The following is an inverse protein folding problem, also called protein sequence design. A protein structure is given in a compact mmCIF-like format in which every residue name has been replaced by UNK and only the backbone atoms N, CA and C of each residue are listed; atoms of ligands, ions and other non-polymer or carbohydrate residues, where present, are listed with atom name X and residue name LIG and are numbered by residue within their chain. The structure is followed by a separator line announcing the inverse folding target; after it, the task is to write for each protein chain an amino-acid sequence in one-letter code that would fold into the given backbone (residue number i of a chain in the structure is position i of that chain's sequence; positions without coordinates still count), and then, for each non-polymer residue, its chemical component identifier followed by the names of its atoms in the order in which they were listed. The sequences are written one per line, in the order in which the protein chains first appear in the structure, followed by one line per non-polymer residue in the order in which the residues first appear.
data_IF_478970025396
#
_entry.id   IF_478970025396
#
_cell.length_a   1.000
_cell.length_b   1.000
_cell.length_c   1.000
_cell.angle_alpha   90.00
_cell.angle_beta   90.00
_cell.angle_gamma   90.00
#
_symmetry.space_group_name_H-M   'P 1'
#
loop_
_entity.id
_entity.type
_entity.pdbx_description
1 polymer ?
#
# COMPACT_ATOMS: atom_id res chain seq x y z
N UNK A 1 -20.56 -15.98 -4.50
CA UNK A 1 -19.45 -16.50 -3.70
C UNK A 1 -18.06 -15.59 -4.34
N UNK A 2 -17.36 -15.65 -3.35
CA UNK A 2 -16.63 -14.02 -3.41
C UNK A 2 -14.61 -14.38 -3.85
N UNK A 3 -14.47 -14.85 -5.28
CA UNK A 3 -13.69 -15.22 -5.31
C UNK A 3 -12.16 -13.87 -5.30
N UNK A 4 -12.87 -12.90 -5.26
CA UNK A 4 -11.93 -11.56 -5.71
C UNK A 4 -11.60 -11.59 -4.40
N UNK A 5 -11.83 -11.25 -3.67
CA UNK A 5 -11.99 -11.02 -1.99
C UNK A 5 -11.33 -11.75 -1.24
N UNK A 6 -11.62 -13.01 -1.63
CA UNK A 6 -10.64 -14.25 -0.83
C UNK A 6 -9.13 -14.16 -1.39
N UNK A 7 -9.53 -14.22 -2.78
CA UNK A 7 -8.14 -14.34 -3.48
C UNK A 7 -6.52 -13.10 -2.94
N UNK A 8 -7.17 -11.93 -2.97
CA UNK A 8 -6.69 -10.76 -2.37
C UNK A 8 -5.79 -10.93 -0.79
N UNK A 9 -6.90 -11.32 -0.29
CA UNK A 9 -6.65 -11.46 1.34
C UNK A 9 -5.58 -12.90 1.33
N UNK A 10 -6.03 -13.69 0.66
CA UNK A 10 -4.91 -15.19 0.98
C UNK A 10 -3.43 -14.91 0.03
N UNK A 11 -3.56 -14.12 -0.81
CA UNK A 11 -2.58 -13.81 -1.65
C UNK A 11 -1.50 -12.78 -0.81
N UNK A 12 -2.52 -11.89 -0.05
CA UNK A 12 -1.66 -11.35 0.70
C UNK A 12 -1.35 -11.98 2.19
N UNK A 13 -1.58 -12.65 2.58
CA UNK A 13 -1.53 -13.49 3.81
C UNK A 13 0.58 -14.02 3.80
N UNK A 14 0.59 -13.81 4.80
CA UNK A 14 2.42 -13.74 5.26
C UNK A 14 2.98 -15.07 4.84
N UNK A 15 1.98 -16.36 5.07
CA UNK A 15 2.29 -17.48 4.91
C UNK A 15 2.22 -18.21 3.76
N UNK A 16 1.30 -17.65 2.75
CA UNK A 16 0.58 -18.22 1.44
C UNK A 16 1.82 -18.47 0.61
N UNK A 17 2.63 -17.82 0.23
CA UNK A 17 3.86 -17.90 -0.91
C UNK A 17 4.88 -18.98 -0.23
N UNK A 18 5.14 -18.56 0.96
CA UNK A 18 5.95 -20.21 1.77
C UNK A 18 5.17 -21.72 1.89
N UNK A 19 4.11 -21.75 1.73
CA UNK A 19 3.53 -22.90 1.80
C UNK A 19 3.36 -23.63 0.22
N UNK A 20 3.65 -22.51 -0.95
CA UNK A 20 3.18 -22.80 -1.83
C UNK A 20 4.56 -23.34 -2.15
N UNK A 21 5.92 -22.45 -1.96
CA UNK A 21 7.16 -23.58 -2.44
C UNK A 21 7.26 -24.26 -1.45
N UNK A 22 7.10 -24.45 -0.33
CA UNK A 22 7.34 -26.18 0.53
C UNK A 22 6.37 -27.08 -0.51
N UNK A 23 5.36 -26.84 -1.13
CA UNK A 23 4.46 -27.23 -2.03
C UNK A 23 4.93 -27.81 -3.61
N UNK A 24 5.76 -27.12 -3.73
CA UNK A 24 6.76 -26.92 -5.28
C UNK A 24 7.80 -27.87 -4.76
N UNK A 25 8.27 -27.75 -3.76
CA UNK A 25 9.70 -28.43 -3.06
C UNK A 25 9.26 -30.25 -3.00
N UNK A 26 7.74 -30.37 -2.18
CA UNK A 26 7.37 -31.62 -2.77
C UNK A 26 7.25 -32.24 -3.62
N UNK A 27 6.66 -31.47 -4.03
CA UNK A 27 6.56 -32.07 -6.01
C UNK A 27 8.24 -32.39 -6.86
N UNK A 28 8.79 -31.49 -6.86
CA UNK A 28 10.13 -31.40 -7.04
C UNK A 28 11.11 -32.79 -6.16
N UNK A 29 10.92 -32.76 -5.12
CA UNK A 29 11.35 -34.16 -4.83
C UNK A 29 10.92 -35.20 -5.06
N UNK A 30 9.38 -35.32 -5.37
CA UNK A 30 8.72 -36.47 -5.95
C UNK A 30 9.26 -36.75 -7.58
N UNK A 31 9.71 -35.70 -8.18
CA UNK A 31 9.95 -35.93 -9.64
C UNK A 31 11.17 -36.20 -9.66
N UNK A 32 12.12 -35.61 -8.38
CA UNK A 32 13.49 -36.13 -8.76
C UNK A 32 13.65 -37.44 -8.17
N UNK A 33 13.34 -38.17 -7.64
CA UNK A 33 13.09 -39.47 -7.07
C UNK A 33 12.59 -40.67 -8.34
N UNK A 34 11.38 -40.12 -8.81
CA UNK A 34 11.01 -41.11 -10.02
C UNK A 34 12.14 -41.10 -11.40
N UNK A 35 12.66 -39.71 -11.50
CA UNK A 35 13.68 -39.74 -12.67
C UNK A 35 14.73 -40.73 -11.89
N UNK A 36 14.97 -40.85 -10.94
CA UNK A 36 16.38 -41.65 -10.10
C UNK A 36 16.17 -42.75 -10.16
N UNK A 37 14.88 -43.47 -9.99
CA UNK A 37 14.30 -44.60 -10.45
C UNK A 37 14.25 -45.01 -11.63
N UNK A 38 13.67 -44.34 -12.30
CA UNK A 38 13.20 -44.91 -13.92
C UNK A 38 15.01 -45.00 -14.71
N UNK A 39 15.16 -43.82 -14.97
CA UNK A 39 16.62 -43.37 -15.75
C UNK A 39 17.95 -43.40 -15.29
N UNK A 40 18.37 -43.35 -14.20
CA UNK A 40 19.87 -43.82 -13.62
C UNK A 40 19.73 -44.98 -13.31
N UNK A 41 19.06 -45.92 -13.20
CA UNK A 41 19.53 -47.27 -13.39
C UNK A 41 20.42 -47.92 -14.84
N UNK A 42 19.85 -47.28 -15.93
CA UNK A 42 20.13 -47.85 -17.31
C UNK A 42 21.58 -46.58 -17.69
N UNK A 43 21.62 -45.31 -16.62
CA UNK A 43 22.74 -44.74 -17.29
C UNK A 43 23.80 -44.83 -16.45
N UNK A 44 24.12 -45.82 -15.59
CA UNK A 44 25.30 -45.81 -14.78
C UNK A 44 26.72 -46.10 -15.63
N UNK A 45 26.77 -46.39 -16.48
CA UNK A 45 27.96 -46.51 -17.77
C UNK A 45 28.63 -45.58 -18.16
N UNK A 46 28.05 -44.59 -18.33
CA UNK A 46 28.34 -43.31 -19.65
C UNK A 46 28.57 -42.03 -18.23
N UNK A 47 27.82 -42.29 -17.20
CA UNK A 47 28.15 -40.90 -16.09
C UNK A 47 29.79 -40.37 -15.70
N UNK A 48 29.92 -39.66 -15.53
CA UNK A 48 31.37 -38.99 -14.78
C UNK A 48 31.49 -39.25 -13.17
N UNK A 49 32.03 -40.07 -12.94
CA UNK A 49 32.05 -40.59 -11.07
C UNK A 49 32.01 -39.25 -10.27
N UNK A 50 32.51 -38.10 -10.47
CA UNK A 50 31.61 -36.84 -10.08
C UNK A 50 30.62 -36.75 -9.77
N UNK A 51 29.34 -37.32 -10.96
CA UNK A 51 28.00 -37.02 -10.88
C UNK A 51 27.17 -38.55 -9.79
N UNK A 52 28.33 -39.24 -9.71
CA UNK A 52 27.92 -40.41 -8.65
C UNK A 52 27.91 -40.69 -7.27
N UNK A 53 27.11 -39.38 -6.64
CA UNK A 53 27.36 -39.47 -5.12
C UNK A 53 26.92 -40.80 -4.49
N UNK A 54 27.57 -40.77 -3.21
CA UNK A 54 27.33 -41.73 -2.54
C UNK A 54 26.33 -41.62 -1.39
N UNK A 55 25.58 -42.38 -1.03
CA UNK A 55 24.37 -42.21 0.14
C UNK A 55 24.86 -41.21 1.89
N UNK A 56 26.50 -41.75 1.73
CA UNK A 56 27.38 -41.54 3.26
C UNK A 56 27.20 -39.39 2.68
N UNK A 57 27.85 -39.46 0.76
CA UNK A 57 28.24 -38.03 0.88
C UNK A 57 26.94 -37.15 0.78
N UNK A 58 25.71 -37.58 0.49
CA UNK A 58 23.91 -36.61 0.27
C UNK A 58 23.94 -36.76 1.31
N UNK A 59 23.83 -37.40 2.70
CA UNK A 59 23.79 -37.47 4.18
C UNK A 59 24.46 -36.62 4.67
N UNK A 60 25.62 -36.30 4.10
CA UNK A 60 26.79 -35.19 4.66
C UNK A 60 26.49 -33.63 4.08
N UNK A 61 25.68 -33.55 3.22
CA UNK A 61 25.49 -32.52 2.49
C UNK A 61 24.09 -32.07 2.93
N UNK A 62 22.96 -33.19 3.41
CA UNK A 62 21.50 -32.37 3.55
C UNK A 62 21.42 -32.37 5.02
N UNK A 63 21.96 -32.74 6.34
CA UNK A 63 22.02 -32.79 7.50
C UNK A 63 22.56 -31.34 8.23
N UNK A 64 24.00 -30.78 7.30
CA UNK A 64 24.60 -29.17 7.51
C UNK A 64 23.37 -28.59 7.05
N UNK A 65 22.60 -28.91 5.62
CA UNK A 65 21.75 -27.72 4.93
C UNK A 65 20.42 -27.34 5.72
N UNK A 66 19.86 -28.33 6.28
CA UNK A 66 18.56 -28.50 7.23
C UNK A 66 18.98 -27.46 8.67
N UNK A 67 20.37 -27.58 8.99
CA UNK A 67 21.08 -26.53 10.14
C UNK A 67 21.23 -25.41 10.04
N UNK A 68 21.76 -25.04 8.57
CA UNK A 68 21.92 -23.99 8.01
C UNK A 68 20.82 -23.09 7.78
N UNK A 69 19.68 -23.46 6.76
CA UNK A 69 18.25 -23.05 6.65
C UNK A 69 17.55 -22.66 8.31
N UNK A 70 17.52 -23.79 9.35
CA UNK A 70 17.13 -23.25 10.62
C UNK A 70 17.99 -22.14 10.62
N UNK A 71 18.94 -21.90 11.38
CA UNK A 71 19.58 -20.77 11.43
C UNK A 71 19.57 -19.41 11.03
N UNK A 72 19.51 -19.46 9.54
CA UNK A 72 18.96 -18.41 8.79
C UNK A 72 17.46 -17.92 8.97
N UNK A 73 16.71 -19.33 9.06
CA UNK A 73 15.27 -18.56 9.12
C UNK A 73 15.04 -18.15 10.72
N UNK A 74 16.11 -18.45 11.66
CA UNK A 74 15.82 -18.04 12.89
C UNK A 74 16.36 -16.64 13.00
N UNK A 75 17.72 -16.79 12.23
CA UNK A 75 18.12 -14.99 11.89
C UNK A 75 17.00 -13.71 11.00
N UNK A 76 16.25 -14.09 10.29
CA UNK A 76 15.56 -13.43 9.92
C UNK A 76 14.34 -13.36 9.95
N UNK A 77 13.78 -14.22 11.22
CA UNK A 77 12.51 -14.14 11.78
C UNK A 77 12.67 -12.87 12.76
N UNK A 78 14.28 -13.39 13.50
CA UNK A 78 14.51 -11.90 14.68
C UNK A 78 14.84 -10.70 13.88
N UNK A 79 15.76 -10.87 12.47
CA UNK A 79 15.37 -9.20 11.93
C UNK A 79 14.17 -9.28 12.01
N UNK A 80 13.31 -9.87 11.03
CA UNK A 80 11.71 -9.17 11.08
C UNK A 80 11.69 -8.06 12.09
N UNK A 81 11.37 -9.29 13.36
CA UNK A 81 11.24 -8.62 14.76
C UNK A 81 11.73 -7.31 15.05
N UNK A 82 13.06 -7.34 15.44
CA UNK A 82 13.83 -6.44 15.20
C UNK A 82 13.24 -4.89 14.24
N UNK A 83 12.79 -5.23 13.14
CA UNK A 83 12.08 -4.44 11.81
C UNK A 83 10.73 -3.70 12.10
N UNK A 84 9.89 -4.21 13.01
CA UNK A 84 8.69 -4.45 13.30
C UNK A 84 8.57 -3.88 14.92
N UNK A 85 9.29 -3.74 15.20
CA UNK A 85 9.53 -3.26 17.01
C UNK A 85 10.24 -1.75 16.32
N UNK A 86 11.01 -1.47 15.49
CA UNK A 86 11.75 -0.11 15.29
C UNK A 86 10.51 0.61 14.04
N UNK A 87 9.66 -0.20 13.37
CA UNK A 87 8.74 0.46 12.93
C UNK A 87 7.63 1.08 13.79
N UNK A 88 7.16 0.21 14.18
CA UNK A 88 5.96 0.82 15.56
C UNK A 88 6.66 1.66 16.65
N UNK A 89 8.00 1.99 16.96
CA UNK A 89 8.57 2.56 18.11
C UNK A 89 9.34 4.04 17.43
N UNK A 90 9.69 3.77 16.01
CA UNK A 90 10.07 5.09 15.45
C UNK A 90 8.96 5.57 14.48
N UNK A 91 8.35 5.17 13.81
CA UNK A 91 7.54 5.56 12.71
C UNK A 91 6.07 5.87 13.26
N UNK A 92 4.91 4.74 13.17
CA UNK A 92 3.75 4.59 13.40
C UNK A 92 3.40 3.31 13.09
N UNK A 93 2.65 2.86 13.98
CA UNK A 93 1.97 1.18 13.64
C UNK A 93 1.19 0.79 12.58
N UNK A 94 0.82 2.36 11.71
CA UNK A 94 -0.59 2.36 10.31
C UNK A 94 1.17 2.05 9.67
N UNK A 95 2.72 2.31 9.21
CA UNK A 95 3.49 2.14 8.63
C UNK A 95 3.77 0.59 8.54
N UNK A 96 3.38 -0.21 9.12
CA UNK A 96 3.85 -1.64 9.89
C UNK A 96 3.16 -2.54 8.77
N UNK A 97 1.83 -2.22 8.53
CA UNK A 97 0.95 -2.80 7.45
C UNK A 97 2.05 -3.44 5.78
N UNK A 98 3.14 -2.75 5.27
CA UNK A 98 3.75 -2.25 4.73
C UNK A 98 4.90 -3.19 4.53
N UNK A 99 5.32 -3.44 5.43
CA UNK A 99 6.22 -4.56 5.80
C UNK A 99 6.08 -5.91 5.74
N UNK A 100 4.71 -6.64 6.71
CA UNK A 100 4.31 -7.81 6.62
C UNK A 100 3.46 -8.30 5.36
N UNK A 101 3.43 -7.02 4.86
CA UNK A 101 2.76 -7.92 3.57
C UNK A 101 3.79 -7.47 2.18
N UNK A 102 5.23 -7.59 2.40
CA UNK A 102 6.34 -7.54 1.51
C UNK A 102 6.34 -8.32 1.04
N UNK A 103 6.29 -8.27 -0.81
CA UNK A 103 6.40 -9.93 -1.41
C UNK A 103 7.67 -10.33 -1.32
N UNK A 104 9.16 -9.43 -0.88
CA UNK A 104 10.25 -10.00 -1.11
C UNK A 104 10.63 -11.01 0.24
N UNK A 105 9.97 -10.32 1.11
CA UNK A 105 10.05 -11.09 2.53
C UNK A 105 9.61 -12.43 2.17
N UNK A 106 8.30 -12.45 2.01
CA UNK A 106 7.59 -13.99 1.37
C UNK A 106 8.32 -14.87 0.69
N UNK A 107 8.68 -14.45 -0.43
CA UNK A 107 10.00 -14.98 -1.15
C UNK A 107 10.89 -15.81 -0.66
N UNK A 108 11.71 -14.73 0.41
CA UNK A 108 12.88 -15.35 1.31
C UNK A 108 12.52 -16.22 1.80
N UNK A 109 11.19 -16.54 2.74
CA UNK A 109 10.91 -17.53 4.09
C UNK A 109 10.46 -18.48 2.69
N UNK A 110 9.70 -18.48 1.79
CA UNK A 110 9.37 -19.47 0.82
C UNK A 110 10.86 -20.16 0.42
N UNK A 111 11.82 -19.69 -0.13
CA UNK A 111 12.80 -20.43 -0.17
C UNK A 111 13.58 -21.20 0.96
N UNK A 112 13.48 -20.28 2.25
CA UNK A 112 13.77 -21.19 3.10
C UNK A 112 13.00 -22.35 3.02
N UNK A 113 12.24 -22.14 3.11
CA UNK A 113 10.73 -23.14 3.32
C UNK A 113 10.51 -24.57 2.50
N UNK A 114 10.83 -23.99 1.36
CA UNK A 114 11.26 -25.07 0.15
C UNK A 114 12.51 -25.87 0.65
N UNK A 115 13.53 -25.13 0.50
CA UNK A 115 15.23 -25.82 0.94
C UNK A 115 15.28 -26.79 1.96
N UNK A 116 14.33 -26.37 3.11
CA UNK A 116 13.91 -27.26 4.46
C UNK A 116 13.55 -28.25 3.96
N UNK A 117 12.24 -28.20 3.38
CA UNK A 117 11.12 -29.48 3.28
C UNK A 117 11.96 -30.34 2.20
N UNK A 118 12.55 -29.47 1.07
CA UNK A 118 13.74 -30.86 0.69
C UNK A 118 14.97 -31.26 0.93
N UNK A 119 15.51 -31.08 1.43
CA UNK A 119 16.26 -31.46 2.66
C UNK A 119 15.93 -32.48 3.44
N UNK A 120 15.10 -32.00 4.26
CA UNK A 120 14.38 -33.33 5.00
C UNK A 120 13.39 -34.50 4.16
N UNK A 121 12.71 -34.42 2.92
CA UNK A 121 12.13 -35.78 2.60
C UNK A 121 13.30 -35.99 2.39
N UNK A 122 14.38 -35.34 1.34
CA UNK A 122 15.42 -36.38 1.11
C UNK A 122 16.20 -36.99 1.85
N UNK A 123 16.22 -36.43 2.99
CA UNK A 123 17.32 -37.29 4.04
C UNK A 123 16.14 -38.39 4.53
N UNK A 124 14.72 -38.36 4.85
CA UNK A 124 13.91 -39.20 4.92
C UNK A 124 13.80 -40.22 3.72
N UNK A 125 14.08 -40.25 3.01
CA UNK A 125 13.84 -41.07 1.73
C UNK A 125 15.18 -41.95 1.65
N UNK A 126 16.67 -41.48 1.94
CA UNK A 126 17.50 -41.68 1.53
C UNK A 126 17.67 -42.98 3.05
N UNK A 127 16.81 -43.10 3.87
CA UNK A 127 16.96 -44.14 5.04
C UNK A 127 16.55 -45.82 4.32
N UNK A 128 15.72 -45.84 3.27
CA UNK A 128 15.36 -46.61 2.57
C UNK A 128 16.65 -47.41 1.67
N UNK A 129 16.63 -48.27 1.72
CA UNK A 129 17.70 -49.55 0.71
C UNK A 129 18.32 -48.75 -0.88
N UNK A 130 19.71 -48.73 -0.56
CA UNK A 130 20.70 -49.25 -1.49
C UNK A 130 20.68 -48.36 -2.49
N UNK A 131 20.33 -47.15 -2.44
CA UNK A 131 19.31 -46.08 -3.98
C UNK A 131 20.99 -45.79 -4.27
N UNK A 132 21.54 -45.53 -5.35
CA UNK A 132 22.39 -44.70 -5.81
C UNK A 132 21.84 -43.90 -6.52
N UNK A 133 22.23 -42.40 -5.68
CA UNK A 133 20.76 -41.40 -6.14
C UNK A 133 21.64 -40.14 -6.78
N UNK A 134 21.78 -39.60 -8.00
CA UNK A 134 22.23 -38.93 -9.01
C UNK A 134 22.21 -37.77 -8.31
N UNK A 135 20.58 -37.53 -9.05
CA UNK A 135 19.83 -35.82 -8.87
C UNK A 135 19.65 -35.32 -7.60
N UNK A 136 19.22 -35.85 -6.84
CA UNK A 136 18.63 -35.38 -5.52
C UNK A 136 20.23 -34.42 -4.72
N UNK A 137 21.34 -34.94 -4.55
CA UNK A 137 22.28 -34.16 -4.18
C UNK A 137 23.23 -33.12 -5.22
N UNK A 138 23.07 -32.97 -6.30
CA UNK A 138 23.37 -32.37 -7.38
C UNK A 138 22.67 -30.73 -6.71
N UNK A 139 20.85 -30.76 -6.85
CA UNK A 139 19.73 -30.19 -6.63
C UNK A 139 20.34 -29.75 -5.66
N UNK A 140 20.70 -30.25 -4.39
CA UNK A 140 20.64 -29.68 -3.01
C UNK A 140 21.86 -28.66 -2.87
N UNK A 141 22.83 -28.79 -3.87
CA UNK A 141 24.04 -27.80 -4.01
C UNK A 141 23.74 -26.38 -4.45
N UNK A 142 22.78 -26.44 -5.58
CA UNK A 142 22.33 -25.54 -6.27
C UNK A 142 21.40 -24.94 -4.62
N UNK A 143 20.46 -25.70 -4.36
CA UNK A 143 19.50 -24.81 -3.37
C UNK A 143 20.24 -24.17 -2.58
N UNK A 144 21.26 -25.22 -1.76
CA UNK A 144 22.32 -24.94 -0.62
C UNK A 144 22.27 -23.27 -1.15
N UNK A 145 23.15 -22.84 -2.70
CA UNK A 145 23.58 -21.62 -3.07
C UNK A 145 22.49 -20.78 -3.17
N UNK A 146 21.17 -20.87 -3.31
CA UNK A 146 20.03 -20.24 -3.52
C UNK A 146 19.70 -19.52 -2.48
N UNK A 147 19.78 -20.82 -1.19
CA UNK A 147 18.97 -20.51 0.43
C UNK A 147 20.03 -19.71 0.70
N UNK A 148 21.95 -19.45 0.52
CA UNK A 148 22.45 -18.45 1.28
C UNK A 148 22.61 -16.72 -0.15
N UNK A 149 22.41 -17.55 -1.25
CA UNK A 149 22.10 -16.08 -1.61
C UNK A 149 20.83 -15.00 -1.48
N UNK A 150 19.82 -16.15 -0.94
CA UNK A 150 18.25 -15.40 -0.52
C UNK A 150 18.50 -14.56 1.09
N UNK A 151 19.23 -15.64 1.54
CA UNK A 151 19.87 -14.80 3.10
C UNK A 151 20.44 -13.53 3.06
N UNK A 152 21.49 -13.72 2.19
CA UNK A 152 22.36 -12.33 1.70
C UNK A 152 21.47 -11.15 1.33
N UNK A 153 21.06 -11.16 0.11
CA UNK A 153 19.88 -10.46 -0.29
C UNK A 153 18.80 -9.85 0.99
N UNK A 154 18.15 -10.77 1.68
CA UNK A 154 17.42 -10.61 2.80
C UNK A 154 17.91 -9.58 4.26
N UNK A 155 19.04 -9.97 4.19
CA UNK A 155 19.95 -8.90 5.12
C UNK A 155 20.04 -7.10 4.61
N UNK A 156 19.95 -7.49 2.96
CA UNK A 156 20.38 -6.05 2.72
C UNK A 156 19.10 -5.43 3.05
N UNK A 157 18.01 -6.45 1.82
CA UNK A 157 16.15 -5.83 2.20
C UNK A 157 16.34 -5.44 3.58
N UNK A 158 16.34 -6.13 4.62
CA UNK A 158 16.02 -5.91 5.69
C UNK A 158 16.80 -4.76 6.52
N UNK A 159 17.77 -4.11 6.21
CA UNK A 159 18.73 -3.01 6.86
C UNK A 159 18.17 -2.24 5.74
N UNK A 160 18.40 -2.06 4.28
CA UNK A 160 17.48 -0.98 3.65
C UNK A 160 15.85 -0.72 4.20
N UNK A 161 14.90 -1.31 4.39
CA UNK A 161 13.67 -1.23 5.30
C UNK A 161 13.93 -0.65 6.59
N UNK A 162 14.88 -0.22 7.32
CA UNK A 162 15.13 0.34 8.12
C UNK A 162 15.08 1.64 8.32
N UNK A 163 15.48 2.40 6.67
CA UNK A 163 15.82 3.49 6.52
C UNK A 163 14.62 4.13 6.43
N UNK A 164 13.93 5.23 7.56
CA UNK A 164 13.20 6.07 7.18
C UNK A 164 12.99 6.76 6.09
N UNK A 165 13.87 7.17 5.08
CA UNK A 165 14.37 7.89 3.75
C UNK A 165 13.50 7.26 2.88
N UNK A 166 13.79 5.80 3.07
CA UNK A 166 13.09 4.58 2.04
C UNK A 166 11.27 4.51 2.32
N UNK A 167 10.84 4.38 3.31
CA UNK A 167 10.14 4.28 4.05
C UNK A 167 8.92 5.79 2.94
N UNK A 168 9.46 6.83 3.40
CA UNK A 168 9.19 8.58 3.09
C UNK A 168 8.99 8.16 1.09
N UNK A 169 10.19 7.83 0.81
CA UNK A 169 9.79 7.66 -0.46
C UNK A 169 9.03 6.43 -0.89
N UNK A 170 8.67 5.63 -0.39
CA UNK A 170 7.86 4.24 -1.00
C UNK A 170 6.67 5.31 -0.99
N UNK A 171 6.29 5.88 0.34
CA UNK A 171 4.51 6.35 0.48
C UNK A 171 4.32 7.65 -0.21
N UNK A 172 5.29 7.83 -0.95
CA UNK A 172 5.47 9.32 -1.84
C UNK A 172 5.32 8.75 -3.17
N UNK A 173 6.04 7.94 -3.50
CA UNK A 173 5.99 7.20 -5.17
C UNK A 173 4.13 6.63 -4.80
N UNK A 174 4.02 5.71 -4.26
CA UNK A 174 2.55 5.06 -3.58
C UNK A 174 1.18 6.07 -3.97
N UNK A 175 1.58 7.31 -3.43
CA UNK A 175 0.41 7.98 -3.31
C UNK A 175 0.35 9.14 -4.50
N UNK A 176 1.73 9.35 -5.21
CA UNK A 176 1.36 9.72 -6.75
C UNK A 176 0.91 9.06 -7.48
N UNK A 177 1.33 7.41 -7.30
CA UNK A 177 0.31 6.40 -8.37
C UNK A 177 -0.81 6.74 -8.16
N UNK A 178 -1.65 6.40 -7.07
CA UNK A 178 -3.28 6.79 -6.95
C UNK A 178 -3.58 8.05 -7.23
N UNK A 179 -2.90 9.42 -7.09
CA UNK A 179 -3.25 10.21 -7.60
C UNK A 179 -3.52 10.24 -9.39
N UNK A 180 -2.64 9.74 -9.77
CA UNK A 180 -2.20 9.52 -11.44
C UNK A 180 -3.43 8.03 -12.31
N UNK A 181 -3.50 7.35 -11.11
CA UNK A 181 -4.75 6.36 -12.05
C UNK A 181 -6.05 6.80 -11.08
N UNK A 182 -5.99 7.62 -10.60
CA UNK A 182 -7.46 8.11 -10.09
C UNK A 182 -7.71 9.21 -11.07
N UNK A 183 -6.85 10.19 -11.59
CA UNK A 183 -6.66 11.06 -12.40
C UNK A 183 -7.46 10.03 -14.46
N UNK A 184 -6.66 8.92 -14.32
CA UNK A 184 -6.88 7.87 -15.92
C UNK A 184 -8.40 7.73 -15.75
N UNK A 185 -9.12 7.41 -14.38
CA UNK A 185 -10.44 6.94 -14.56
C UNK A 185 -11.18 8.21 -14.61
N UNK A 186 -10.63 9.30 -14.48
CA UNK A 186 -11.38 10.40 -14.61
C UNK A 186 -11.30 11.27 -16.13
N UNK A 187 -10.25 10.51 -16.92
CA UNK A 187 -9.79 11.17 -18.28
C UNK A 187 -11.18 10.02 -19.49
N UNK A 188 -12.12 9.74 -19.03
CA UNK A 188 -13.07 9.46 -19.71
C UNK A 188 -14.41 10.99 -19.67
N UNK A 189 -14.42 10.56 -21.02
CA UNK A 189 -15.48 12.36 -21.72
C UNK A 189 -16.07 13.30 -20.42
N UNK A 190 -15.77 14.30 -20.34
CA UNK A 190 -16.64 15.49 -19.25
C UNK A 190 -17.08 15.86 -20.53
N UNK A 191 -18.20 15.54 -20.13
CA UNK A 191 -19.13 15.31 -20.68
C UNK A 191 -19.96 17.30 -19.95
N UNK A 192 -20.06 18.12 -20.58
CA UNK A 192 -20.67 19.04 -20.22
C UNK A 192 -21.25 19.30 -19.02
N UNK A 193 -21.19 19.67 -18.05
CA UNK A 193 -21.60 19.60 -16.51
C UNK A 193 -23.00 19.63 -16.52
N UNK A 194 -23.80 18.36 -15.76
CA UNK A 194 -24.65 17.95 -15.28
C UNK A 194 -25.54 19.02 -14.97
N UNK A 195 -26.65 19.52 -15.72
CA UNK A 195 -27.01 21.09 -15.29
C UNK A 195 -28.09 20.90 -13.90
N UNK A 196 -26.90 21.37 -13.27
CA UNK A 196 -28.15 21.67 -11.57
C UNK A 196 -29.34 20.96 -11.26
N UNK A 197 -30.06 21.72 -12.35
CA UNK A 197 -31.37 20.93 -12.21
C UNK A 197 -31.97 19.69 -12.12
N UNK A 198 -30.90 18.81 -12.98
CA UNK A 198 -32.02 17.54 -13.15
C UNK A 198 -31.03 16.77 -11.63
N UNK A 199 -29.92 17.26 -10.91
CA UNK A 199 -29.88 16.47 -9.81
C UNK A 199 -30.93 17.24 -8.95
N UNK A 200 -32.08 18.09 -8.92
CA UNK A 200 -32.99 18.58 -8.19
C UNK A 200 -34.23 17.84 -8.27
N UNK A 201 -34.06 16.76 -9.07
CA UNK A 201 -35.31 15.88 -9.27
C UNK A 201 -35.00 14.42 -8.37
N UNK A 202 -33.70 14.59 -7.97
CA UNK A 202 -33.30 12.84 -7.48
C UNK A 202 -33.12 13.43 -6.04
N UNK A 203 -34.66 13.57 -5.70
CA UNK A 203 -35.27 13.77 -4.19
C UNK A 203 -34.65 12.63 -3.27
N UNK A 204 -34.62 12.85 -2.03
CA UNK A 204 -33.32 11.65 -0.90
C UNK A 204 -35.11 10.96 -0.48
N UNK A 205 -35.96 11.33 -1.00
CA UNK A 205 -37.41 10.51 -0.15
C UNK A 205 -37.80 9.61 -1.34
N UNK A 206 -37.19 9.79 -2.60
CA UNK A 206 -37.83 8.73 -3.63
C UNK A 206 -36.63 7.80 -3.94
N UNK A 207 -35.56 8.02 -2.86
CA UNK A 207 -34.60 7.14 -3.48
C UNK A 207 -34.52 5.73 -2.16
N UNK A 208 -34.36 4.60 -2.75
CA UNK A 208 -33.99 3.69 -1.75
C UNK A 208 -32.78 3.65 -1.13
N UNK A 209 -32.66 3.44 0.54
CA UNK A 209 -31.20 3.65 0.68
C UNK A 209 -30.51 2.23 1.04
N UNK A 210 -29.29 2.56 0.85
CA UNK A 210 -28.63 0.90 1.29
C UNK A 210 -27.64 1.41 2.23
N UNK A 211 -28.37 0.21 3.45
CA UNK A 211 -27.19 0.18 4.32
C UNK A 211 -25.83 -0.62 4.64
N UNK A 212 -24.97 -0.76 5.54
CA UNK A 212 -23.68 -1.40 5.63
C UNK A 212 -24.45 -3.10 6.10
N UNK A 213 -24.19 -3.71 6.20
CA UNK A 213 -24.41 -5.25 6.57
C UNK A 213 -23.21 -5.43 7.63
N UNK A 214 -22.15 -4.20 7.79
CA UNK A 214 -20.60 -4.40 8.12
C UNK A 214 -20.46 -3.22 9.25
N UNK A 215 -19.19 -3.25 9.97
CA UNK A 215 -18.72 -2.25 10.71
C UNK A 215 -17.21 -2.54 10.38
N UNK A 216 -16.40 -1.44 9.69
CA UNK A 216 -14.85 -1.14 9.40
C UNK A 216 -14.88 0.28 8.59
N UNK A 217 -13.66 -0.06 8.06
CA UNK A 217 -13.11 1.44 6.61
C UNK A 217 -13.95 0.83 5.60
N UNK A 218 -14.61 1.91 4.68
CA UNK A 218 -14.52 1.60 3.21
C UNK A 218 -12.64 1.51 2.34
N UNK A 219 -12.63 0.43 2.40
CA UNK A 219 -11.27 0.25 1.74
C UNK A 219 -11.07 0.62 0.01
N UNK A 220 -12.31 0.34 -0.55
CA UNK A 220 -12.05 -0.15 -2.25
C UNK A 220 -13.92 0.42 -2.52
N UNK A 221 -13.72 1.11 -3.33
CA UNK A 221 -15.12 1.73 -4.55
C UNK A 221 -14.58 1.44 -5.89
N UNK A 222 -15.06 0.51 -6.54
CA UNK A 222 -15.34 0.07 -7.99
C UNK A 222 -16.06 0.83 -8.94
N UNK A 223 -15.98 1.77 -9.14
CA UNK A 223 -16.67 3.14 -9.74
C UNK A 223 -17.30 2.72 -11.02
N UNK A 224 -16.33 1.65 -12.17
CA UNK A 224 -16.66 1.00 -13.12
C UNK A 224 -17.51 0.58 -13.17
N UNK A 225 -17.13 -0.44 -12.07
CA UNK A 225 -18.25 -1.58 -12.41
C UNK A 225 -19.77 -1.11 -11.38
N UNK A 226 -19.93 -0.40 -10.25
CA UNK A 226 -21.10 0.64 -10.11
C UNK A 226 -21.96 1.07 -11.09
N UNK A 227 -20.66 1.80 -11.86
CA UNK A 227 -21.73 2.40 -13.01
C UNK A 227 -22.09 1.21 -14.07
N UNK A 228 -21.53 -0.15 -14.37
CA UNK A 228 -22.27 -1.30 -15.17
C UNK A 228 -23.34 -1.87 -14.27
N UNK A 229 -23.01 -1.53 -12.75
CA UNK A 229 -24.48 -2.13 -12.38
C UNK A 229 -25.20 -1.11 -12.08
N UNK A 230 -25.32 -0.22 -12.16
CA UNK A 230 -26.32 1.57 -12.26
C UNK A 230 -27.10 1.19 -13.60
N UNK A 231 -25.90 0.91 -15.10
CA UNK A 231 -26.53 0.46 -16.39
C UNK A 231 -27.74 -0.51 -16.47
N UNK A 232 -27.24 -1.99 -16.07
CA UNK A 232 -27.72 -2.97 -16.23
C UNK A 232 -29.55 -2.91 -15.50
N UNK A 233 -29.64 -2.13 -14.66
CA UNK A 233 -30.79 -2.03 -13.56
C UNK A 233 -31.24 -0.45 -13.58
N UNK A 234 -30.81 0.27 -14.83
CA UNK A 234 -31.74 1.78 -15.47
C UNK A 234 -31.73 2.70 -14.07
N UNK A 235 -30.44 2.42 -13.19
CA UNK A 235 -30.54 3.48 -11.44
C UNK A 235 -29.66 4.69 -12.05
N UNK A 236 -29.84 5.34 -10.77
CA UNK A 236 -28.80 6.17 -10.30
C UNK A 236 -28.53 6.02 -9.16
N UNK A 237 -26.66 5.90 -8.58
CA UNK A 237 -26.69 5.76 -7.57
C UNK A 237 -25.88 7.09 -7.14
N UNK A 238 -26.49 6.95 -5.48
CA UNK A 238 -25.53 8.47 -5.42
C UNK A 238 -24.51 7.91 -3.93
N UNK A 239 -23.22 7.76 -3.64
CA UNK A 239 -22.39 7.59 -2.71
C UNK A 239 -22.39 8.25 -1.40
N UNK A 240 -22.90 7.98 -0.36
CA UNK A 240 -23.10 8.49 0.68
C UNK A 240 -21.88 8.74 1.49
N UNK A 241 -21.22 7.83 1.35
CA UNK A 241 -19.42 7.17 2.17
C UNK A 241 -18.53 6.77 1.02
N UNK A 242 -16.88 7.73 0.91
CA UNK A 242 -16.54 7.83 0.37
C UNK A 242 -15.22 6.80 0.96
N UNK A 243 -13.99 6.35 0.06
CA UNK A 243 -12.93 6.21 0.77
C UNK A 243 -12.10 5.98 1.70
N UNK A 244 -11.99 5.47 2.50
CA UNK A 244 -11.32 5.67 4.07
C UNK A 244 -12.41 6.02 5.20
N UNK A 245 -13.91 6.19 4.95
CA UNK A 245 -14.98 6.47 5.90
C UNK A 245 -15.31 5.56 6.81
N UNK A 246 -15.25 5.49 8.01
CA UNK A 246 -15.81 4.59 9.07
C UNK A 246 -17.20 4.35 9.04
N UNK A 247 -17.98 2.90 8.84
CA UNK A 247 -18.99 3.35 8.95
C UNK A 247 -18.85 1.93 9.94
N UNK A 248 -20.58 1.56 10.44
CA UNK A 248 -21.10 0.67 11.57
C UNK A 248 -22.57 0.39 10.97
N UNK A 249 -22.40 -1.06 11.03
CA UNK A 249 -23.55 -1.81 11.19
C UNK A 249 -24.47 -0.89 10.81
N UNK A 250 -25.66 -0.61 9.79
CA UNK A 250 -26.91 0.00 9.32
C UNK A 250 -26.12 1.24 9.35
N UNK A 251 -24.88 1.87 8.71
CA UNK A 251 -24.67 3.23 8.18
C UNK A 251 -25.47 3.08 6.84
N UNK A 252 -26.17 4.20 6.53
CA UNK A 252 -26.51 4.36 4.83
C UNK A 252 -24.84 4.74 3.90
N UNK A 253 -24.80 3.72 2.84
CA UNK A 253 -23.46 3.93 2.40
C UNK A 253 -24.05 4.46 0.69
N UNK A 254 -25.30 4.13 0.20
CA UNK A 254 -25.58 5.02 -0.96
C UNK A 254 -27.42 5.32 -0.90
N UNK A 255 -27.44 5.68 -1.83
CA UNK A 255 -28.94 5.90 -2.42
C UNK A 255 -29.04 5.83 -3.61
N UNK A 256 -29.74 5.19 -4.07
CA UNK A 256 -30.48 4.11 -5.26
C UNK A 256 -31.58 5.22 -5.86
N UNK A 257 -31.85 5.54 -6.64
CA UNK A 257 -33.13 5.94 -7.42
C UNK A 257 -33.21 4.89 -9.37
N UNK A 258 -34.08 4.46 -8.78
CA UNK A 258 -34.31 3.25 -10.30
C UNK A 258 -35.73 4.34 -11.31
N UNK A 259 -35.50 3.71 -12.43
CA UNK A 259 -36.60 3.76 -13.10
C UNK A 259 -37.57 3.25 -13.61
N UNK A 260 -39.09 3.30 -13.11
CA UNK A 260 -40.14 2.51 -13.39
C UNK A 260 -40.40 1.52 -12.48
N UNK A 261 -40.46 0.30 -12.64
CA UNK A 261 -40.85 -0.93 -12.02
C UNK A 261 -39.51 -1.90 -12.01
N UNK A 262 -38.13 -1.55 -11.92
CA UNK A 262 -36.94 -1.94 -12.29
C UNK A 262 -36.19 -2.15 -10.63
N UNK A 263 -35.70 -3.55 -10.67
CA UNK A 263 -35.27 -3.91 -9.42
C UNK A 263 -33.61 -3.81 -9.21
N UNK A 264 -33.22 -3.28 -7.82
CA UNK A 264 -32.12 -3.00 -7.61
C UNK A 264 -31.46 -4.23 -6.41
N UNK A 265 -30.39 -4.81 -7.01
CA UNK A 265 -29.77 -5.92 -5.63
C UNK A 265 -29.22 -4.72 -4.54
N UNK A 266 -29.38 -4.58 -3.38
CA UNK A 266 -28.74 -4.27 -2.42
C UNK A 266 -26.90 -4.96 -2.25
N UNK A 267 -27.63 -6.15 -1.84
CA UNK A 267 -26.57 -7.75 -1.95
C UNK A 267 -25.45 -7.40 -2.61
N UNK A 268 -26.04 -6.94 -4.00
CA UNK A 268 -24.81 -7.24 -5.79
C UNK A 268 -24.04 -5.93 -5.01
N UNK A 269 -24.85 -4.26 -5.08
CA UNK A 269 -23.96 -3.50 -4.42
C UNK A 269 -22.99 -3.56 -3.26
N UNK A 270 -23.78 -3.88 -1.96
CA UNK A 270 -22.58 -4.21 -0.69
C UNK A 270 -21.35 -5.44 -0.81
N UNK A 271 -21.58 -6.25 -2.10
CA UNK A 271 -20.54 -6.99 -2.06
C UNK A 271 -19.61 -6.56 -3.75
N UNK A 272 -19.81 -5.67 -3.79
CA UNK A 272 -18.91 -4.87 -4.40
C UNK A 272 -18.00 -3.98 -3.93
N UNK A 273 -18.51 -3.35 -2.46
CA UNK A 273 -17.50 -2.35 -2.01
C UNK A 273 -16.80 -2.90 -0.87
N UNK A 274 -15.56 -3.04 -0.85
CA UNK A 274 -14.51 -3.21 -0.24
C UNK A 274 -14.64 -2.98 1.33
N UNK A 275 -15.16 -3.60 2.52
CA UNK A 275 -14.99 -2.95 3.46
C UNK A 275 -14.45 -4.06 4.41
N UNK A 276 -13.45 -3.41 5.12
CA UNK A 276 -12.59 -4.32 6.42
C UNK A 276 -12.02 -3.38 7.12
N UNK A 277 -11.37 -3.72 8.42
CA UNK A 277 -11.11 -3.43 9.80
C UNK A 277 -10.30 -2.29 9.67
N UNK A 278 -9.18 -2.16 8.91
CA UNK A 278 -8.40 -1.37 8.75
C UNK A 278 -8.19 -0.36 7.70
N UNK A 279 -7.84 0.54 7.60
CA UNK A 279 -8.02 1.94 6.54
C UNK A 279 -6.59 0.90 5.47
N UNK A 280 -6.56 0.99 4.48
CA UNK A 280 -5.45 0.43 3.38
C UNK A 280 -5.17 1.59 2.42
N UNK A 281 -3.93 1.70 2.17
CA UNK A 281 -3.43 2.53 1.21
C UNK A 281 -4.18 2.85 -0.19
N UNK A 282 -4.84 1.58 -0.92
CA UNK A 282 -4.71 1.31 -2.42
C UNK A 282 -5.52 2.31 -3.03
N UNK A 283 -6.78 3.47 -2.50
CA UNK A 283 -7.71 4.27 -2.70
C UNK A 283 -7.54 5.45 -1.82
N UNK A 284 -6.85 5.27 -0.71
CA UNK A 284 -6.99 6.42 0.17
C UNK A 284 -5.42 7.00 0.39
N UNK A 285 -5.84 8.26 -0.36
CA UNK A 285 -4.81 9.18 -0.51
C UNK A 285 -4.87 9.90 0.60
N UNK A 286 -5.71 10.13 1.41
CA UNK A 286 -5.99 10.70 2.72
C UNK A 286 -4.83 10.06 4.17
N UNK A 287 -5.24 8.60 3.87
CA UNK A 287 -4.39 7.82 4.58
C UNK A 287 -2.79 7.60 4.14
N UNK A 288 -2.69 7.33 2.94
CA UNK A 288 -1.27 7.65 2.47
C UNK A 288 -0.25 8.71 2.92
N UNK A 289 -0.94 10.15 2.98
CA UNK A 289 -0.40 11.25 3.34
C UNK A 289 -0.29 11.38 4.89
N UNK A 290 -1.40 10.71 6.03
CA UNK A 290 -1.56 10.59 6.94
C UNK A 290 -0.53 9.64 7.59
N UNK A 291 -0.15 8.87 7.27
CA UNK A 291 1.37 8.22 7.44
C UNK A 291 2.78 9.14 6.95
N UNK A 292 2.97 9.88 6.36
CA UNK A 292 3.94 10.99 5.91
C UNK A 292 3.90 12.43 7.26
N UNK A 293 2.35 12.19 7.11
CA UNK A 293 2.21 13.10 8.99
C UNK A 293 2.69 12.61 9.89
N UNK A 294 2.30 10.93 10.56
CA UNK A 294 2.83 10.93 11.97
C UNK A 294 3.99 10.37 11.69
N UNK A 295 4.83 10.30 10.65
CA UNK A 295 6.49 10.19 10.60
C UNK A 295 6.84 11.89 11.15
N UNK A 296 6.24 12.97 10.47
CA UNK A 296 6.70 13.92 10.44
C UNK A 296 6.67 14.37 12.33
N UNK A 297 5.42 14.04 12.63
CA UNK A 297 5.32 14.68 14.09
C UNK A 297 6.03 13.58 14.88
N UNK A 298 6.25 12.51 14.72
CA UNK A 298 7.47 11.54 15.50
C UNK A 298 8.65 11.87 15.07
N UNK A 299 9.15 12.72 14.25
CA UNK A 299 10.40 13.40 14.16
C UNK A 299 10.71 14.40 14.29
N UNK A 300 9.36 15.41 14.71
CA UNK A 300 9.72 16.49 15.46
C UNK A 300 9.01 16.58 17.00
N UNK A 301 9.09 15.50 17.47
CA UNK A 301 8.50 15.30 19.07
C UNK A 301 9.49 15.61 20.10
N UNK A 302 9.28 15.44 21.04
CA UNK A 302 10.50 16.11 22.16
C UNK A 302 11.40 15.04 22.27
N UNK A 303 11.04 13.67 22.20
CA UNK A 303 12.03 12.20 22.27
C UNK A 303 12.77 12.09 20.89
N UNK A 304 12.58 12.14 19.75
CA UNK A 304 13.30 12.27 18.62
C UNK A 304 14.10 13.52 18.58
N UNK A 305 13.64 14.64 18.28
CA UNK A 305 14.12 15.95 17.93
C UNK A 305 15.34 16.26 16.27
N UNK A 306 14.35 15.36 15.90
CA UNK A 306 14.97 15.24 14.40
C UNK A 306 13.99 16.25 12.99
N UNK A 307 14.51 17.86 12.81
CA UNK A 307 13.49 18.68 12.18
C UNK A 307 13.78 17.93 10.78
N UNK A 308 15.09 17.80 10.25
CA UNK A 308 15.31 17.27 9.34
C UNK A 308 14.14 16.13 8.66
N UNK A 309 14.15 15.14 9.13
CA UNK A 309 13.04 14.44 8.81
C UNK A 309 11.68 15.02 8.51
N UNK A 310 11.32 15.73 8.92
CA UNK A 310 9.89 16.13 9.55
C UNK A 310 10.00 17.15 8.46
N UNK A 311 10.89 17.79 7.93
CA UNK A 311 10.72 18.73 6.81
C UNK A 311 10.88 18.08 5.36
N UNK A 312 11.40 17.14 5.17
CA UNK A 312 11.91 16.27 4.41
C UNK A 312 10.24 15.32 4.27
N UNK A 313 9.51 15.05 5.07
CA UNK A 313 7.98 14.77 4.97
C UNK A 313 7.01 15.81 4.21
N UNK A 314 7.17 16.82 5.20
CA UNK A 314 6.70 18.06 4.68
C UNK A 314 6.72 18.33 3.29
N UNK A 315 8.03 18.90 2.53
CA UNK A 315 8.18 18.43 1.41
C UNK A 315 7.48 17.92 0.56
N UNK A 316 7.52 16.50 0.35
CA UNK A 316 6.91 14.89 -0.24
C UNK A 316 5.35 15.01 -0.13
N UNK A 317 4.62 15.58 1.08
CA UNK A 317 3.33 16.02 1.47
C UNK A 317 3.04 17.29 0.29
N UNK A 318 3.89 18.35 0.13
CA UNK A 318 3.61 19.21 -0.78
C UNK A 318 3.83 18.84 -2.32
N UNK A 319 5.15 17.59 -2.53
CA UNK A 319 4.81 17.42 -3.73
C UNK A 319 3.74 16.53 -4.05
N UNK A 320 3.07 15.65 -3.27
CA UNK A 320 1.64 14.97 -3.66
C UNK A 320 0.51 15.66 -3.42
N UNK A 321 0.55 17.11 -2.71
CA UNK A 321 -0.54 18.26 -2.63
C UNK A 321 -0.44 18.80 -4.18
N UNK A 322 0.78 19.21 -4.45
CA UNK A 322 1.02 19.67 -6.15
C UNK A 322 0.56 18.46 -7.09
N UNK A 323 0.75 18.02 -7.24
CA UNK A 323 0.30 16.82 -8.30
C UNK A 323 -1.17 16.37 -8.03
N UNK A 324 -1.92 16.32 -7.16
CA UNK A 324 -3.24 16.35 -6.27
C UNK A 324 -3.78 17.66 -7.22
N UNK A 325 -3.50 19.31 -6.90
CA UNK A 325 -3.75 20.31 -7.82
C UNK A 325 -4.14 19.96 -8.45
N UNK A 326 -2.78 19.97 -9.78
CA UNK A 326 -3.07 19.78 -10.95
C UNK A 326 -4.03 18.49 -12.04
N UNK A 327 -4.35 17.67 -10.89
CA UNK A 327 -5.00 16.54 -10.90
C UNK A 327 -6.05 16.69 -11.14
N UNK A 328 -6.81 17.65 -10.21
CA UNK A 328 -7.67 17.74 -9.51
C UNK A 328 -9.12 18.07 -10.22
N UNK A 329 -9.29 17.24 -10.42
CA UNK A 329 -11.04 17.52 -11.16
C UNK A 329 -12.74 16.55 -10.24
N UNK A 330 -12.95 17.38 -9.54
CA UNK A 330 -14.11 17.11 -8.60
C UNK A 330 -15.19 16.58 -9.20
N UNK A 331 -15.01 15.46 -10.25
CA UNK A 331 -16.19 15.19 -10.77
C UNK A 331 -17.32 14.01 -10.28
N UNK A 332 -18.24 15.03 -9.37
CA UNK A 332 -19.47 14.60 -8.68
C UNK A 332 -20.72 13.42 -9.51
N UNK A 333 -20.03 13.55 -10.66
CA UNK A 333 -21.22 12.36 -11.93
C UNK A 333 -20.13 11.31 -12.82
N UNK A 334 -20.45 10.10 -12.91
CA UNK A 334 -20.44 9.55 -13.60
C UNK A 334 -21.00 8.22 -15.03
N UNK A 335 -21.08 8.60 -16.00
CA UNK A 335 -21.72 8.29 -16.76
C UNK A 335 -21.36 6.98 -17.43
N UNK A 336 -22.68 6.11 -18.50
CA UNK A 336 -22.40 5.19 -19.00
C UNK A 336 -21.94 5.45 -20.49
N UNK A 337 -21.87 4.55 -21.23
CA UNK A 337 -21.29 4.44 -22.46
C UNK A 337 -22.33 5.30 -23.23
N UNK A 338 -23.79 5.45 -22.94
CA UNK A 338 -24.95 6.06 -23.66
C UNK A 338 -25.35 7.25 -23.14
N UNK A 339 -23.74 7.76 -22.38
CA UNK A 339 -23.70 9.23 -21.57
C UNK A 339 -25.34 9.52 -20.77
N UNK A 340 -25.73 8.20 -20.08
CA UNK A 340 -26.75 8.39 -19.14
C UNK A 340 -26.08 8.81 -17.25
N UNK A 341 -26.38 9.86 -16.65
CA UNK A 341 -25.79 9.67 -15.59
C UNK A 341 -26.12 8.12 -14.80
N UNK A 342 -25.19 7.31 -13.82
CA UNK A 342 -25.29 6.54 -13.41
C UNK A 342 -24.74 6.72 -11.83
N UNK A 343 -23.53 6.81 -11.52
CA UNK A 343 -22.77 7.04 -10.07
C UNK A 343 -22.60 8.61 -9.80
N UNK A 344 -22.83 9.06 -8.88
CA UNK A 344 -23.02 10.64 -7.94
C UNK A 344 -21.85 10.00 -6.86
N UNK A 345 -20.96 10.78 -6.88
CA UNK A 345 -20.09 11.02 -5.59
C UNK A 345 -19.76 12.62 -5.40
N UNK A 346 -19.62 12.67 -3.82
CA UNK A 346 -19.06 13.77 -2.88
C UNK A 346 -17.58 14.23 -3.09
N UNK A 347 -16.87 14.58 -4.41
CA UNK A 347 -15.65 14.72 -3.66
C UNK A 347 -15.05 15.35 -2.97
N UNK A 348 -14.20 15.00 -2.29
CA UNK A 348 -13.67 16.06 -1.28
C UNK A 348 -12.68 17.11 -1.55
N UNK A 349 -13.34 18.47 -0.88
CA UNK A 349 -12.49 19.91 -1.75
C UNK A 349 -11.12 19.43 -1.53
N UNK A 350 -10.42 20.20 -2.44
CA UNK A 350 -9.29 19.99 -2.06
C UNK A 350 -8.06 20.89 -0.98
N UNK A 351 -9.09 22.08 -0.01
CA UNK A 351 -9.15 22.73 1.14
C UNK A 351 -8.50 21.43 2.11
N UNK A 352 -9.71 20.39 1.70
CA UNK A 352 -9.30 19.07 2.84
C UNK A 352 -8.60 18.46 3.02
N UNK A 353 -7.64 18.33 1.94
CA UNK A 353 -6.52 17.65 1.64
C UNK A 353 -4.75 18.69 2.24
N UNK A 354 -5.61 20.06 2.07
CA UNK A 354 -4.00 20.50 2.67
C UNK A 354 -4.37 20.91 4.12
N UNK A 355 -5.66 21.24 4.40
CA UNK A 355 -6.08 21.43 5.97
C UNK A 355 -5.59 20.02 6.73
N UNK A 356 -5.84 18.86 6.24
CA UNK A 356 -5.58 17.65 6.93
C UNK A 356 -4.05 17.54 7.05
N UNK A 357 -3.13 17.59 5.70
CA UNK A 357 -1.79 17.15 5.81
C UNK A 357 -1.06 18.16 6.53
N UNK A 358 -1.33 19.70 7.09
CA UNK A 358 -0.49 20.33 7.78
C UNK A 358 -0.95 21.15 9.08
N UNK A 359 -2.29 20.71 9.51
CA UNK A 359 -2.73 21.02 10.75
C UNK A 359 -1.94 20.78 12.07
N UNK A 360 -1.33 19.61 12.18
CA UNK A 360 -0.84 18.77 13.35
C UNK A 360 0.18 19.35 13.12
N UNK A 361 1.47 19.10 11.95
CA UNK A 361 2.73 19.67 11.86
C UNK A 361 2.44 21.10 12.02
N UNK A 362 1.79 22.21 11.72
CA UNK A 362 1.45 23.34 12.44
C UNK A 362 1.58 23.44 13.73
N UNK A 363 0.68 22.54 14.49
CA UNK A 363 0.29 22.74 15.57
C UNK A 363 1.38 22.10 16.69
N UNK A 364 2.27 21.30 16.26
CA UNK A 364 3.27 20.29 17.33
C UNK A 364 4.59 21.14 16.78
N UNK A 365 4.58 21.82 15.59
CA UNK A 365 6.07 22.38 15.01
C UNK A 365 6.31 24.00 15.07
N UNK A 366 5.37 24.48 15.67
CA UNK A 366 4.85 26.18 15.79
C UNK A 366 6.54 26.74 16.31
N UNK A 367 6.82 25.69 17.35
CA UNK A 367 8.11 26.76 18.12
C UNK A 367 9.31 26.40 17.30
N UNK A 368 9.23 25.89 15.91
CA UNK A 368 10.81 25.31 15.27
C UNK A 368 10.67 26.32 13.98
N UNK A 369 11.47 27.14 13.67
CA UNK A 369 11.49 28.06 12.42
C UNK A 369 11.93 26.79 11.10
N UNK A 370 12.58 25.94 11.18
CA UNK A 370 12.90 25.30 10.48
C UNK A 370 11.19 24.38 9.63
N UNK A 371 10.44 24.03 10.80
CA UNK A 371 8.91 23.35 10.30
C UNK A 371 8.22 24.31 9.76
N UNK A 372 8.33 25.67 10.43
CA UNK A 372 7.57 26.63 9.91
C UNK A 372 7.60 27.01 8.62
N UNK A 373 9.01 27.24 7.99
CA UNK A 373 9.26 27.15 6.81
C UNK A 373 9.35 26.12 5.57
N UNK A 374 9.88 24.93 6.51
CA UNK A 374 9.47 23.56 5.17
C UNK A 374 7.88 23.39 5.24
N UNK A 375 6.65 24.14 5.99
CA UNK A 375 5.46 24.09 5.36
C UNK A 375 5.27 25.10 4.29
N UNK A 376 5.90 26.31 4.82
CA UNK A 376 6.13 27.08 3.59
C UNK A 376 6.64 27.52 2.07
N UNK A 377 7.37 26.54 2.11
CA UNK A 377 8.44 25.61 1.10
C UNK A 377 7.21 24.78 0.43
N UNK A 378 6.53 23.64 1.38
CA UNK A 378 5.67 22.80 0.88
C UNK A 378 4.09 23.31 0.13
N UNK A 379 4.06 24.63 0.93
CA UNK A 379 2.51 25.60 0.25
C UNK A 379 3.15 26.08 -1.03
N UNK A 380 4.34 26.61 -1.16
CA UNK A 380 4.77 27.33 -2.47
C UNK A 380 4.93 26.17 -3.26
N UNK A 381 5.48 25.51 -3.74
CA UNK A 381 5.52 23.90 -4.43
C UNK A 381 3.68 23.90 -4.30
N UNK A 382 3.33 23.78 -3.74
CA UNK A 382 1.71 23.41 -4.07
C UNK A 382 1.17 24.18 -4.91
N UNK A 383 1.42 25.34 -4.28
CA UNK A 383 0.73 26.78 -5.47
C UNK A 383 1.38 26.70 -7.11
N UNK A 384 2.80 26.72 -6.72
CA UNK A 384 3.05 26.83 -8.48
C UNK A 384 2.95 25.98 -9.75
N UNK A 385 2.22 26.73 -10.63
CA UNK A 385 1.80 26.21 -11.81
C UNK A 385 0.20 26.20 -12.24
N UNK A 386 -0.65 26.25 -10.15
CA UNK A 386 -1.84 25.73 -10.15
C UNK A 386 -2.58 27.16 -10.79
N UNK A 387 -3.84 26.01 -10.92
CA UNK A 387 -5.48 27.29 -11.14
C UNK A 387 -5.82 28.14 -9.68
N UNK A 388 -6.31 29.07 -10.17
CA UNK A 388 -6.87 30.31 -9.15
C UNK A 388 -7.60 29.91 -8.31
N UNK A 389 -7.96 28.69 -8.03
CA UNK A 389 -8.72 28.01 -6.94
C UNK A 389 -8.19 27.22 -6.29
N UNK A 390 -7.03 26.35 -6.48
CA UNK A 390 -5.88 25.95 -5.68
C UNK A 390 -5.49 27.12 -5.48
N UNK A 391 -4.87 27.92 -6.15
CA UNK A 391 -3.86 29.31 -4.91
C UNK A 391 -4.71 29.78 -3.95
N UNK A 392 -6.16 30.24 -4.35
CA UNK A 392 -6.63 30.50 -3.39
C UNK A 392 -6.72 30.07 -1.99
N UNK A 393 -7.12 28.24 -2.42
CA UNK A 393 -6.97 27.42 -1.03
C UNK A 393 -5.71 27.14 -0.10
N UNK A 394 -4.49 27.52 -1.08
CA UNK A 394 -3.09 27.77 -0.41
C UNK A 394 -3.14 29.10 0.41
N UNK A 395 -3.79 30.21 -0.41
CA UNK A 395 -3.65 31.56 0.46
C UNK A 395 -4.23 31.33 1.71
N UNK A 396 -5.64 31.00 1.54
CA UNK A 396 -6.46 30.61 2.68
C UNK A 396 -5.54 30.01 4.05
N UNK A 397 -4.93 28.62 3.58
CA UNK A 397 -4.09 27.97 4.78
C UNK A 397 -2.98 28.55 5.06
N UNK A 398 -2.74 29.63 4.57
CA UNK A 398 -1.10 30.47 4.42
C UNK A 398 -1.65 31.45 6.01
N UNK A 399 -2.93 32.16 5.64
CA UNK A 399 -3.46 32.89 6.49
C UNK A 399 -3.43 31.97 7.88
N UNK A 400 -4.39 31.07 7.72
CA UNK A 400 -4.31 30.18 9.20
C UNK A 400 -2.96 29.96 9.48
N UNK A 401 -1.68 29.22 8.62
CA UNK A 401 -0.35 29.39 9.38
C UNK A 401 -0.31 30.09 9.95
N UNK A 402 -0.07 31.51 9.83
CA UNK A 402 0.42 32.58 10.22
C UNK A 402 -0.34 32.84 11.81
N UNK A 403 -1.50 32.42 11.83
CA UNK A 403 -2.52 32.76 12.78
C UNK A 403 -1.54 32.15 14.46
N UNK A 404 -1.12 31.08 14.24
CA UNK A 404 -0.01 30.47 14.85
C UNK A 404 0.87 30.75 15.51
N UNK A 405 1.75 31.81 14.50
CA UNK A 405 2.81 32.39 14.51
C UNK A 405 3.08 33.80 16.13
N UNK A 406 3.35 33.67 16.97
CA UNK A 406 3.65 35.57 17.75
C UNK A 406 5.19 35.57 17.21
N UNK A 407 4.75 36.30 16.15
CA UNK A 407 6.11 37.41 15.14
C UNK A 407 7.24 38.13 15.72
N UNK A 408 6.36 38.55 17.55
CA UNK A 408 7.01 39.29 17.99
C UNK A 408 8.16 38.79 18.88
N UNK A 409 7.72 37.28 19.43
CA UNK A 409 8.61 36.69 20.07
C UNK A 409 9.70 35.86 19.52
N UNK A 410 9.76 36.16 18.03
CA UNK A 410 10.92 35.44 17.08
C UNK A 410 12.15 36.24 17.34
N UNK A 411 13.33 35.97 17.28
CA UNK A 411 14.56 36.29 17.12
C UNK A 411 14.33 37.25 15.70
N UNK A 412 15.26 38.03 15.72
CA UNK A 412 15.29 39.61 14.30
C UNK A 412 15.28 38.35 12.98
N UNK A 413 15.80 37.46 13.02
CA UNK A 413 16.94 36.48 11.95
C UNK A 413 15.65 35.57 11.26
N UNK A 414 14.97 35.07 12.39
CA UNK A 414 14.29 34.16 11.70
C UNK A 414 12.97 34.54 11.74
N UNK A 415 12.52 35.63 12.29
CA UNK A 415 11.20 36.23 11.56
C UNK A 415 11.29 37.01 10.08
N UNK A 416 12.66 37.47 9.49
CA UNK A 416 13.20 37.78 8.54
C UNK A 416 13.12 37.03 7.21
N UNK A 417 13.42 35.54 7.85
CA UNK A 417 13.66 33.92 7.38
C UNK A 417 11.94 33.77 6.82
N UNK A 418 11.50 33.21 7.80
CA UNK A 418 9.70 33.04 7.69
C UNK A 418 8.85 34.70 6.90
N UNK A 419 9.13 35.95 6.93
CA UNK A 419 8.64 36.50 6.36
C UNK A 419 9.33 36.89 4.63
N UNK A 420 10.47 36.59 4.51
CA UNK A 420 10.97 36.59 2.75
C UNK A 420 10.35 34.97 2.34
N UNK A 421 10.14 33.93 2.97
CA UNK A 421 9.61 33.14 2.46
C UNK A 421 8.09 33.03 2.29
N UNK A 422 7.21 33.76 3.17
CA UNK A 422 5.86 33.94 3.15
C UNK A 422 5.44 34.78 1.80
N UNK A 423 6.60 35.73 1.93
CA UNK A 423 5.99 37.00 0.40
C UNK A 423 6.10 36.34 -0.97
N UNK A 424 7.60 35.27 -0.71
CA UNK A 424 7.39 34.27 -2.21
C UNK A 424 6.23 33.29 -2.07
N UNK A 425 5.55 32.74 -1.26
CA UNK A 425 4.31 32.56 -1.66
C UNK A 425 3.67 33.51 -1.71
N UNK A 426 3.32 34.33 -1.54
CA UNK A 426 2.05 35.39 -1.98
C UNK A 426 2.59 35.82 -3.31
N UNK A 427 3.68 35.93 -3.97
CA UNK A 427 4.02 35.86 -5.01
C UNK A 427 3.11 35.09 -5.92
N UNK A 428 3.91 34.00 -5.90
CA UNK A 428 3.27 32.54 -6.41
C UNK A 428 1.63 32.21 -6.80
N UNK A 429 0.77 32.95 -5.34
CA UNK A 429 -0.23 32.70 -5.56
C UNK A 429 -0.88 34.09 -6.24
N UNK A 430 -0.07 34.96 -6.55
CA UNK A 430 -1.03 35.96 -7.56
C UNK A 430 -1.37 35.45 -9.01
#
# INVERSE_FOLDING_TARGET
MNYSKTSINLRNSFWFLPVVYGLISLAVVGLSTWIDIMYVSQLQGTLPKLFLATEKLAQSLYAPLVTAILTMTTISFSSIMVVLTTYSSQFSPRTLQDFISDRFTQHVLGVFVAGFVFALVNMLLLTGKDSRIILSPLLTVILAITCLLFFILFIHHSATFVQVNNLIEKITRRSLYIVEKKSELYEGETFEKWDRWEESELREEDGMPIYSHKMGYIQQIPYSKLVDLATQNESIIRLNSDVGNYVKEGSRIATVWMKGSSTFSADNFLNSIAIGTERINDQDLEFSIQKLVDIALRAISPSVNDPHTAVNCTNRIGTILSKIGHTYDPKEAFFDKEKNLRVLSTPKPFFQYLYKSFYQIRHYGKDDVSMLNGILDALILTADGQRKEIKADVQRFHQYLLTSIDLNELPDLDREFLLHTSEVLNDVCK
#
